data_IF_127523693185
#
_entry.id   IF_127523693185
#
_cell.length_a   1.000
_cell.length_b   1.000
_cell.length_c   1.000
_cell.angle_alpha   90.00
_cell.angle_beta   90.00
_cell.angle_gamma   90.00
#
_symmetry.space_group_name_H-M   'P 1'
#
loop_
_entity.id
_entity.type
_entity.pdbx_description
1 polymer ?
#
# COMPACT_ATOMS: atom_id res chain seq x y z
N UNK A 1 14.94 -27.19 -41.15
CA UNK A 1 16.25 -27.05 -40.88
C UNK A 1 15.04 -25.58 -39.09
N UNK A 2 14.92 -25.57 -38.53
CA UNK A 2 15.86 -25.39 -37.27
C UNK A 2 15.84 -23.48 -36.90
N UNK A 3 15.11 -22.92 -35.90
CA UNK A 3 14.91 -23.07 -34.20
C UNK A 3 14.30 -22.09 -33.75
N UNK A 4 13.34 -22.85 -33.05
CA UNK A 4 13.30 -21.90 -31.15
C UNK A 4 13.32 -19.98 -31.28
N UNK A 5 12.90 -19.63 -30.22
CA UNK A 5 12.97 -18.17 -29.64
C UNK A 5 11.99 -17.89 -28.76
N UNK A 6 10.94 -18.28 -28.17
CA UNK A 6 11.08 -17.77 -26.72
C UNK A 6 11.45 -16.83 -26.20
N UNK A 7 10.36 -16.71 -25.39
CA UNK A 7 10.71 -15.45 -24.05
C UNK A 7 10.39 -14.04 -24.59
N UNK A 8 8.75 -13.24 -23.76
CA UNK A 8 8.52 -13.39 -22.41
C UNK A 8 9.84 -11.99 -22.26
N UNK A 9 8.72 -11.50 -22.15
CA UNK A 9 9.32 -9.91 -21.03
C UNK A 9 8.47 -8.42 -20.96
N UNK A 10 7.43 -8.86 -20.79
CA UNK A 10 6.57 -7.78 -19.57
C UNK A 10 7.83 -6.97 -19.36
N UNK A 11 7.70 -5.45 -19.89
CA UNK A 11 8.16 -4.10 -19.69
C UNK A 11 7.41 -3.21 -19.05
N UNK A 12 6.22 -3.98 -18.11
CA UNK A 12 5.47 -3.01 -17.68
C UNK A 12 6.41 -2.06 -16.85
N UNK A 13 6.67 -0.84 -17.85
CA UNK A 13 7.08 0.13 -16.91
C UNK A 13 6.04 1.14 -16.05
N UNK A 14 5.21 0.48 -15.64
CA UNK A 14 3.98 1.80 -14.74
C UNK A 14 5.05 2.02 -13.83
N UNK A 15 5.68 3.33 -14.28
CA UNK A 15 6.18 3.93 -13.00
C UNK A 15 5.09 4.72 -12.11
N UNK A 16 4.82 3.95 -10.86
CA UNK A 16 4.21 4.82 -10.08
C UNK A 16 4.41 5.68 -10.10
N UNK A 17 3.42 6.67 -10.71
CA UNK A 17 3.35 8.23 -10.27
C UNK A 17 2.74 8.40 -8.91
N UNK A 18 4.11 8.54 -8.16
CA UNK A 18 3.98 9.03 -6.79
C UNK A 18 2.56 10.03 -6.55
N UNK A 19 1.26 9.58 -6.30
CA UNK A 19 0.31 10.03 -6.12
C UNK A 19 0.43 11.14 -5.07
N UNK A 20 0.98 12.09 -4.79
CA UNK A 20 1.27 13.22 -3.99
C UNK A 20 0.09 13.78 -3.48
N UNK A 21 0.60 13.11 -2.28
CA UNK A 21 -1.14 12.62 -1.38
C UNK A 21 -1.53 14.38 -1.01
N UNK A 22 -2.42 15.25 -1.05
CA UNK A 22 -3.24 16.05 -0.63
C UNK A 22 -3.06 16.40 1.24
N UNK A 23 -2.01 17.21 1.18
CA UNK A 23 -1.24 17.55 2.41
C UNK A 23 0.24 17.13 2.37
N UNK A 24 1.03 17.98 3.42
CA UNK A 24 2.35 17.70 3.27
C UNK A 24 2.76 16.35 4.17
N UNK A 25 1.63 15.22 3.92
CA UNK A 25 2.60 14.00 4.58
C UNK A 25 3.37 13.38 3.83
N UNK A 26 4.46 12.44 4.17
CA UNK A 26 5.30 11.76 3.26
C UNK A 26 5.49 10.54 4.00
N UNK A 27 5.01 9.65 3.11
CA UNK A 27 5.35 8.24 3.37
C UNK A 27 7.17 7.79 3.19
N UNK A 28 7.37 7.19 4.06
CA UNK A 28 8.92 6.22 3.87
C UNK A 28 8.35 5.44 2.40
N UNK A 29 9.50 4.89 2.06
CA UNK A 29 8.83 3.48 1.01
C UNK A 29 8.15 2.40 1.66
N UNK A 30 8.94 2.27 2.63
CA UNK A 30 8.70 0.59 3.51
C UNK A 30 7.77 1.51 4.79
N UNK A 31 6.87 2.55 4.61
CA UNK A 31 5.27 2.92 5.04
C UNK A 31 4.31 2.29 4.50
N UNK A 32 3.36 2.58 5.52
CA UNK A 32 1.57 2.05 4.85
C UNK A 32 0.84 2.55 6.06
N UNK A 33 -0.47 3.07 4.80
CA UNK A 33 -1.41 3.89 5.99
C UNK A 33 -2.84 3.50 5.30
N UNK A 34 -3.95 3.36 6.49
CA UNK A 34 -5.20 2.90 5.69
C UNK A 34 -5.53 4.59 5.15
N UNK A 35 -6.44 4.51 4.12
CA UNK A 35 -7.39 5.85 3.22
C UNK A 35 -8.54 5.62 3.01
N UNK A 36 -9.40 6.83 2.80
CA UNK A 36 -10.35 6.63 2.33
C UNK A 36 -10.39 7.27 0.92
N UNK A 37 -10.68 6.11 -0.08
CA UNK A 37 -10.47 6.11 -1.32
C UNK A 37 -11.67 7.41 -2.07
N UNK A 38 -12.72 7.85 -1.37
CA UNK A 38 -13.62 8.91 -1.91
C UNK A 38 -12.98 10.09 -1.98
N UNK A 39 -12.14 10.84 -0.64
CA UNK A 39 -11.98 11.89 -0.24
C UNK A 39 -10.57 12.29 -0.26
N UNK A 40 -9.05 10.85 -0.58
CA UNK A 40 -8.41 10.99 0.35
C UNK A 40 -7.45 10.99 1.79
N UNK A 41 -8.79 11.11 2.73
CA UNK A 41 -8.63 11.18 4.02
C UNK A 41 -7.69 10.01 4.91
N UNK A 42 -6.86 10.35 5.29
CA UNK A 42 -5.91 9.34 6.25
C UNK A 42 -6.76 8.75 7.35
N UNK A 43 -6.83 7.65 7.54
CA UNK A 43 -7.75 6.74 8.70
C UNK A 43 -6.33 6.03 9.71
N UNK A 44 -6.04 6.80 10.63
CA UNK A 44 -4.94 6.72 11.46
C UNK A 44 -5.63 5.95 12.16
N UNK A 45 -6.72 5.40 12.98
CA UNK A 45 -7.33 4.68 13.72
C UNK A 45 -7.28 3.14 12.86
N UNK A 46 -7.83 2.89 11.80
CA UNK A 46 -7.73 2.47 10.69
C UNK A 46 -6.17 1.75 10.17
N UNK A 47 -5.58 2.10 10.22
CA UNK A 47 -3.91 1.63 10.50
C UNK A 47 -3.31 1.52 11.47
N UNK A 48 -3.84 1.75 12.40
CA UNK A 48 -3.21 1.32 13.60
C UNK A 48 -3.15 0.23 14.08
N UNK A 49 -5.32 -0.13 14.25
CA UNK A 49 -5.82 -1.52 14.31
C UNK A 49 -5.13 -2.74 12.48
N UNK A 50 -4.81 -2.23 11.82
CA UNK A 50 -3.90 -3.16 11.10
C UNK A 50 -2.45 -3.02 11.09
N UNK A 51 -1.69 -2.17 11.34
CA UNK A 51 -1.10 -2.46 12.42
C UNK A 51 -0.37 -3.34 13.74
N UNK A 52 -1.62 -3.52 13.91
CA UNK A 52 -1.49 -4.17 15.19
C UNK A 52 -1.48 -5.41 15.04
N UNK A 53 -2.89 -5.84 14.29
CA UNK A 53 -3.20 -7.09 14.13
C UNK A 53 -2.68 -8.10 12.96
N UNK A 54 -1.48 -7.26 12.47
CA UNK A 54 -0.16 -7.92 11.53
C UNK A 54 1.02 -8.00 11.87
N UNK A 55 1.59 -7.43 13.65
CA UNK A 55 2.42 -7.49 13.52
C UNK A 55 3.22 -6.25 13.59
N UNK A 56 3.06 -5.15 12.74
CA UNK A 56 4.22 -4.04 12.39
C UNK A 56 3.99 -2.70 13.40
N UNK A 57 5.85 -2.39 13.30
CA UNK A 57 5.86 -1.39 14.01
C UNK A 57 5.40 -0.03 13.29
N UNK A 58 4.88 0.55 14.36
CA UNK A 58 3.95 1.81 14.30
C UNK A 58 4.46 2.93 14.76
N UNK A 59 4.85 4.32 13.81
CA UNK A 59 5.18 5.31 14.51
C UNK A 59 4.20 6.52 13.74
N UNK A 60 3.72 7.43 14.42
CA UNK A 60 2.70 8.29 14.10
C UNK A 60 1.48 8.16 13.16
N UNK A 61 1.10 6.75 13.48
CA UNK A 61 -0.43 5.69 13.38
C UNK A 61 0.19 5.73 11.69
N UNK A 62 1.63 5.47 11.48
CA UNK A 62 2.16 5.11 9.78
C UNK A 62 2.56 3.55 10.48
N UNK A 63 2.40 2.40 9.43
CA UNK A 63 2.51 1.19 9.44
C UNK A 63 4.46 0.80 9.08
N UNK A 64 5.25 0.48 9.44
CA UNK A 64 6.51 0.19 9.04
C UNK A 64 6.01 -1.55 8.30
N UNK A 65 5.94 -1.54 6.87
CA UNK A 65 5.96 -2.37 6.58
C UNK A 65 6.35 -3.00 5.21
N UNK A 66 6.95 -4.44 5.43
CA UNK A 66 8.08 -4.42 4.44
C UNK A 66 7.60 -4.68 3.28
N UNK A 67 8.21 -4.33 1.56
CA UNK A 67 7.53 -4.58 0.55
C UNK A 67 6.93 -5.32 0.31
N UNK A 68 7.27 -6.48 0.54
CA UNK A 68 6.72 -8.10 0.72
C UNK A 68 5.47 -8.48 1.15
N UNK A 69 5.14 -7.42 2.36
CA UNK A 69 3.79 -7.62 3.19
C UNK A 69 2.67 -6.51 2.86
N UNK A 70 3.33 -5.54 2.21
CA UNK A 70 2.67 -4.45 1.56
C UNK A 70 0.89 -5.48 1.31
N UNK A 71 1.13 -5.70 0.49
CA UNK A 71 -0.42 -6.13 0.59
C UNK A 71 -1.38 -6.86 1.31
N UNK A 72 -0.62 -7.75 2.50
CA UNK A 72 -1.38 -7.92 3.38
C UNK A 72 -2.05 -6.92 4.50
N UNK A 73 -1.16 -5.62 4.38
CA UNK A 73 -1.69 -4.46 4.72
C UNK A 73 -3.25 -3.93 3.88
N UNK A 74 -3.08 -3.78 3.08
CA UNK A 74 -3.65 -3.28 1.41
C UNK A 74 -5.46 -4.65 2.03
N UNK A 75 -4.59 -6.03 2.27
CA UNK A 75 -6.02 -6.50 2.45
C UNK A 75 -6.71 -6.33 3.86
N UNK A 76 -6.33 -6.19 4.82
CA UNK A 76 -6.13 -5.44 6.28
C UNK A 76 -7.17 -4.34 6.20
N UNK A 77 -6.77 -3.12 5.51
CA UNK A 77 -7.61 -2.32 5.21
C UNK A 77 -9.05 -2.13 4.20
N UNK A 78 -8.76 -3.20 3.24
CA UNK A 78 -10.27 -3.35 2.79
C UNK A 78 -11.01 -4.44 3.43
N UNK A 79 -10.63 -5.03 4.37
CA UNK A 79 -11.56 -6.38 5.42
C UNK A 79 -11.87 -5.38 6.34
N UNK A 80 -11.90 -4.28 6.44
CA UNK A 80 -12.74 -3.42 7.79
C UNK A 80 -13.91 -3.20 7.75
N UNK A 81 -14.59 -3.28 6.57
CA UNK A 81 -16.48 -3.39 6.37
C UNK A 81 -16.45 -1.97 6.24
N UNK A 82 -15.64 -1.18 6.13
CA UNK A 82 -16.36 0.25 5.94
C UNK A 82 -15.73 0.72 4.27
N UNK A 83 -16.71 1.16 4.00
CA UNK A 83 -16.90 1.42 2.34
C UNK A 83 -15.62 2.48 2.06
N UNK A 84 -15.04 2.12 0.77
CA UNK A 84 -14.04 3.06 0.91
C UNK A 84 -12.80 3.23 1.49
N UNK A 85 -12.73 2.32 2.40
CA UNK A 85 -11.10 2.30 3.31
C UNK A 85 -10.16 1.09 2.30
N UNK A 86 -8.66 1.68 1.90
CA UNK A 86 -7.77 1.48 1.17
C UNK A 86 -6.69 1.61 2.07
N UNK A 87 -5.66 0.50 1.54
CA UNK A 87 -4.74 0.73 2.08
C UNK A 87 -3.59 1.27 0.93
N UNK A 88 -2.83 2.20 1.12
CA UNK A 88 -1.83 2.83 0.48
C UNK A 88 -0.58 2.89 1.17
N UNK A 89 0.50 2.12 0.09
CA UNK A 89 2.14 1.88 0.77
C UNK A 89 2.86 2.66 -0.43
N UNK A 90 3.93 3.27 -0.22
CA UNK A 90 5.15 3.82 -1.27
C UNK A 90 6.23 3.14 -1.55
#
# INVERSE_FOLDING_TARGET
>A
MKAFGLLLTLGFLGGAIAQQCPGSWYLEPDDCICMNSRDGSLLKTQTLGCCKSLGYKTYDNICAVDRTKRQAFKDCCKNLDQESVIGHCR
#
